data_IF_863153023942
#
_entry.id   IF_863153023942
#
_cell.length_a   1.000
_cell.length_b   1.000
_cell.length_c   1.000
_cell.angle_alpha   90.00
_cell.angle_beta   90.00
_cell.angle_gamma   90.00
#
_symmetry.space_group_name_H-M   'P 1'
#
loop_
_entity.id
_entity.type
_entity.pdbx_description
1 polymer ?
#
# COMPACT_ATOMS: atom_id res chain seq x y z
N UNK A 1 -7.71 34.24 8.24
CA UNK A 1 -6.97 33.58 7.75
C UNK A 1 -5.40 33.88 8.08
N UNK A 2 -4.78 32.96 8.33
CA UNK A 2 -3.68 33.30 8.67
C UNK A 2 -2.80 32.85 7.22
N UNK A 3 -1.87 33.92 6.40
CA UNK A 3 -1.31 33.61 5.76
C UNK A 3 -0.27 33.14 5.73
N UNK A 4 0.22 32.36 5.02
CA UNK A 4 1.25 31.63 5.18
C UNK A 4 2.17 32.31 3.69
N UNK A 5 2.94 32.46 3.90
CA UNK A 5 3.79 33.40 2.38
C UNK A 5 5.17 32.02 1.90
N UNK A 6 5.17 30.98 2.26
CA UNK A 6 6.32 29.62 2.32
C UNK A 6 6.13 28.37 3.09
N UNK A 7 6.03 27.34 2.13
CA UNK A 7 5.74 25.65 3.06
C UNK A 7 6.46 25.54 4.32
N UNK A 8 7.23 26.37 4.68
CA UNK A 8 8.38 26.40 6.06
C UNK A 8 7.30 26.64 6.74
N UNK A 9 6.95 27.87 7.01
CA UNK A 9 5.67 28.64 7.45
C UNK A 9 4.43 28.08 7.75
N UNK A 10 4.15 27.01 7.58
CA UNK A 10 2.41 26.31 7.23
C UNK A 10 3.23 25.03 7.96
N UNK A 11 4.07 24.46 7.73
CA UNK A 11 4.69 23.11 8.17
C UNK A 11 4.53 23.05 9.53
N UNK A 12 5.07 24.69 10.28
CA UNK A 12 5.79 24.83 11.44
C UNK A 12 4.10 25.08 12.05
N UNK A 13 3.33 25.80 11.71
CA UNK A 13 1.86 26.00 12.23
C UNK A 13 1.32 24.68 12.29
N UNK A 14 1.13 23.54 11.27
CA UNK A 14 0.50 22.27 11.39
C UNK A 14 1.38 21.42 12.27
N UNK A 15 2.33 21.83 12.44
CA UNK A 15 3.30 20.80 13.41
C UNK A 15 3.20 21.14 14.85
N UNK A 16 2.62 22.31 14.97
CA UNK A 16 2.33 23.17 16.14
C UNK A 16 0.94 22.76 16.57
N UNK A 17 -0.16 22.19 15.74
CA UNK A 17 -0.94 21.84 16.19
C UNK A 17 -1.50 20.22 16.29
N UNK A 18 -0.38 19.78 16.41
CA UNK A 18 -0.08 18.33 15.64
C UNK A 18 0.19 17.15 16.68
N UNK A 19 0.69 17.61 17.98
CA UNK A 19 1.85 17.35 18.82
C UNK A 19 1.38 16.20 19.38
N UNK A 20 0.54 15.05 18.90
CA UNK A 20 0.50 13.90 19.49
C UNK A 20 -0.31 12.34 18.32
N UNK A 21 0.71 12.12 17.88
CA UNK A 21 -0.17 11.31 16.72
C UNK A 21 1.12 10.78 16.24
N UNK A 22 1.07 9.45 17.00
CA UNK A 22 2.47 8.26 16.50
C UNK A 22 2.17 7.99 14.62
N UNK A 23 1.26 8.79 14.01
CA UNK A 23 1.55 8.50 12.51
C UNK A 23 2.60 9.37 12.04
N UNK A 24 2.99 10.32 12.81
CA UNK A 24 3.94 11.23 12.33
C UNK A 24 4.92 10.61 12.04
N UNK A 25 5.64 9.95 13.16
CA UNK A 25 7.16 9.12 13.36
C UNK A 25 7.41 8.13 12.33
N UNK A 26 6.12 7.63 11.58
CA UNK A 26 6.09 7.08 10.58
C UNK A 26 6.78 7.16 9.25
N UNK A 27 6.02 8.41 8.88
CA UNK A 27 6.14 9.42 7.90
C UNK A 27 7.88 9.65 7.77
N UNK A 28 8.18 10.04 8.45
CA UNK A 28 9.87 10.69 8.02
C UNK A 28 10.85 9.49 8.06
N UNK A 29 10.55 8.33 8.29
CA UNK A 29 11.50 7.45 8.09
C UNK A 29 11.40 6.93 6.20
N UNK A 30 10.51 7.30 5.69
CA UNK A 30 10.44 7.08 4.32
C UNK A 30 11.17 8.11 3.72
N UNK A 31 11.76 9.05 4.29
CA UNK A 31 12.56 10.52 3.71
C UNK A 31 13.96 10.33 4.35
N UNK A 32 14.31 9.22 4.87
CA UNK A 32 15.56 9.43 5.17
C UNK A 32 16.39 8.92 4.19
N UNK A 33 17.64 9.65 3.76
CA UNK A 33 19.23 9.12 3.17
C UNK A 33 19.53 8.54 3.24
N UNK A 34 20.15 6.97 2.10
CA UNK A 34 20.43 6.16 2.76
C UNK A 34 22.27 6.31 1.81
N UNK A 35 22.69 7.78 1.55
CA UNK A 35 23.85 7.80 1.05
C UNK A 35 23.79 9.51 1.10
N UNK A 36 24.83 10.37 0.95
CA UNK A 36 25.12 11.67 0.64
C UNK A 36 25.06 11.88 -0.59
N UNK A 37 25.13 11.02 -1.70
CA UNK A 37 25.35 10.84 -3.15
C UNK A 37 23.79 10.41 -3.94
N UNK A 38 23.02 10.96 -4.82
CA UNK A 38 21.89 10.57 -5.38
C UNK A 38 22.46 10.79 -6.77
N UNK A 39 22.41 9.03 -7.16
CA UNK A 39 22.09 8.71 -9.20
C UNK A 39 20.72 8.50 -9.29
N UNK A 40 20.65 9.79 -10.37
CA UNK A 40 19.14 9.43 -10.78
C UNK A 40 19.27 8.39 -11.84
N UNK A 41 20.02 8.10 -12.98
CA UNK A 41 20.20 7.64 -14.11
C UNK A 41 21.53 6.89 -14.37
N UNK A 42 21.44 5.81 -15.11
CA UNK A 42 22.58 5.30 -16.14
C UNK A 42 24.05 5.87 -15.96
N UNK A 43 23.17 7.07 -16.93
CA UNK A 43 24.09 8.16 -17.64
C UNK A 43 25.49 9.26 -17.02
N UNK A 44 24.13 9.77 -16.14
CA UNK A 44 24.55 10.73 -15.57
C UNK A 44 25.64 10.77 -14.16
N UNK A 45 26.02 11.34 -13.64
CA UNK A 45 27.47 11.18 -12.74
C UNK A 45 26.84 11.46 -11.42
N UNK A 46 26.46 10.78 -10.11
CA UNK A 46 26.65 11.04 -8.79
C UNK A 46 26.16 12.50 -8.24
N UNK A 47 25.23 13.43 -7.62
CA UNK A 47 24.78 14.33 -7.36
C UNK A 47 24.84 14.41 -5.80
N UNK A 48 25.07 15.58 -4.96
CA UNK A 48 24.74 15.35 -3.87
C UNK A 48 23.25 16.33 -3.57
N UNK A 49 22.76 15.33 -3.58
CA UNK A 49 20.85 15.78 -3.53
C UNK A 49 20.25 15.33 -2.60
N UNK A 50 19.48 16.24 -2.00
CA UNK A 50 19.05 15.80 -0.07
C UNK A 50 17.51 15.62 -0.58
N UNK A 51 16.68 14.98 0.02
CA UNK A 51 15.23 14.44 0.39
C UNK A 51 14.51 15.17 0.99
N UNK A 52 13.60 15.62 0.03
CA UNK A 52 13.05 16.91 0.61
C UNK A 52 11.59 16.23 1.88
N UNK A 53 11.96 18.01 3.06
CA UNK A 53 11.69 17.35 4.33
C UNK A 53 10.36 17.14 4.41
N UNK A 54 10.46 15.98 5.29
CA UNK A 54 8.81 14.89 5.43
C UNK A 54 7.54 15.64 5.96
N UNK A 55 7.85 16.68 6.73
CA UNK A 55 6.76 17.94 7.36
C UNK A 55 6.37 18.67 6.45
N UNK A 56 7.22 18.91 5.66
CA UNK A 56 6.75 20.11 4.18
C UNK A 56 6.12 19.40 3.23
N UNK A 57 6.39 17.78 2.97
CA UNK A 57 5.84 17.33 1.65
C UNK A 57 4.50 17.11 1.98
N UNK A 58 5.06 16.53 3.54
CA UNK A 58 3.04 16.09 4.23
C UNK A 58 2.11 17.45 3.87
N UNK A 59 2.65 18.67 4.83
CA UNK A 59 1.81 19.75 4.43
C UNK A 59 1.36 19.66 3.30
N UNK A 60 2.50 19.93 2.42
CA UNK A 60 2.06 20.30 0.92
C UNK A 60 1.29 19.43 -0.07
N UNK A 61 0.88 17.82 0.51
CA UNK A 61 0.16 17.02 0.28
C UNK A 61 -1.23 17.28 0.91
N UNK A 62 -1.34 17.49 2.08
CA UNK A 62 -2.47 17.89 2.93
C UNK A 62 -3.02 19.45 1.89
N UNK A 63 -2.18 20.29 2.10
CA UNK A 63 -2.99 21.62 1.04
C UNK A 63 -3.51 21.24 0.07
N UNK A 64 -2.96 20.87 -0.93
CA UNK A 64 -3.15 20.33 -1.84
C UNK A 64 -4.39 19.92 -2.48
N UNK A 65 -4.75 18.91 -1.83
CA UNK A 65 -6.07 18.34 -1.49
C UNK A 65 -7.13 18.38 -0.77
N UNK A 66 -6.58 19.45 0.25
CA UNK A 66 -7.73 20.33 0.88
C UNK A 66 -8.50 21.03 0.13
N UNK A 67 -7.57 22.07 -0.31
CA UNK A 67 -7.53 23.13 -1.22
C UNK A 67 -8.95 22.64 -1.89
N UNK A 68 -8.60 21.70 -2.66
CA UNK A 68 -8.79 21.34 -4.17
C UNK A 68 -10.62 21.10 -3.72
N UNK A 69 -10.68 20.20 -2.55
CA UNK A 69 -12.20 20.04 -1.67
C UNK A 69 -12.82 21.72 -1.26
N UNK A 70 -12.26 22.42 -0.57
CA UNK A 70 -12.58 23.77 -0.14
C UNK A 70 -13.05 24.49 -1.67
N UNK A 71 -12.58 24.67 -2.65
CA UNK A 71 -12.71 25.78 -3.89
C UNK A 71 -14.31 25.38 -4.31
N UNK A 72 -14.05 23.63 -4.72
CA UNK A 72 -15.28 23.20 -5.28
C UNK A 72 -16.63 22.64 -4.32
N UNK A 73 -16.81 22.51 -3.04
CA UNK A 73 -17.29 22.68 -1.87
C UNK A 73 -18.68 23.71 -2.61
N UNK A 74 -19.97 23.39 -2.12
CA UNK A 74 -20.97 24.20 -2.46
C UNK A 74 -21.21 24.91 -3.54
N UNK A 75 -19.92 23.87 -4.62
CA UNK A 75 -20.69 24.81 -6.12
C UNK A 75 -21.05 23.46 -7.02
N UNK A 76 -21.44 23.57 -7.97
CA UNK A 76 -22.46 22.80 -9.08
C UNK A 76 -20.53 21.35 -9.43
N UNK A 77 -19.83 21.58 -9.24
CA UNK A 77 -18.13 21.26 -9.46
C UNK A 77 -17.97 20.07 -8.03
N UNK A 78 -18.80 20.02 -6.50
CA UNK A 78 -18.64 19.35 -6.15
C UNK A 78 -18.60 17.72 -6.29
N UNK A 79 -19.14 17.24 -7.12
CA UNK A 79 -19.40 15.43 -7.25
C UNK A 79 -18.32 15.47 -7.91
N UNK A 80 -17.50 16.53 -8.49
CA UNK A 80 -16.36 16.17 -8.92
C UNK A 80 -14.69 15.78 -8.46
N UNK A 81 -15.09 16.54 -6.85
CA UNK A 81 -13.98 16.60 -6.73
C UNK A 81 -13.34 15.75 -5.76
N UNK A 82 -14.17 14.51 -5.47
CA UNK A 82 -13.74 13.04 -5.42
C UNK A 82 -13.13 12.70 -6.41
N UNK A 83 -13.16 12.47 -7.39
CA UNK A 83 -12.62 12.15 -8.33
C UNK A 83 -11.02 12.19 -8.51
N UNK A 84 -11.15 13.77 -8.65
CA UNK A 84 -9.84 14.51 -8.88
C UNK A 84 -8.67 14.14 -7.64
N UNK A 85 -9.28 14.67 -6.18
CA UNK A 85 -8.85 13.81 -5.40
C UNK A 85 -8.21 12.39 -5.14
N UNK A 86 -8.71 11.07 -5.98
CA UNK A 86 -8.51 10.20 -6.10
C UNK A 86 -7.31 10.14 -7.40
N UNK A 87 -8.04 11.23 -8.32
CA UNK A 87 -6.73 11.08 -9.37
C UNK A 87 -4.81 11.28 -8.89
N UNK A 88 -5.06 12.41 -7.79
CA UNK A 88 -4.14 12.85 -6.95
C UNK A 88 -2.92 11.87 -6.57
N UNK A 89 -4.24 11.13 -5.34
CA UNK A 89 -3.34 10.10 -4.92
C UNK A 89 -3.18 8.75 -5.70
N UNK A 90 -3.53 8.96 -6.65
CA UNK A 90 -3.47 7.68 -7.67
C UNK A 90 -1.56 8.24 -8.64
N UNK A 91 -1.83 9.77 -8.85
CA UNK A 91 -0.34 9.72 -9.57
C UNK A 91 0.96 9.48 -8.62
N UNK A 92 0.88 9.67 -7.50
CA UNK A 92 1.62 8.84 -6.32
C UNK A 92 1.93 7.53 -6.84
N UNK A 93 0.99 6.69 -6.98
CA UNK A 93 0.99 5.46 -7.35
C UNK A 93 1.73 4.92 -8.82
N UNK A 94 1.39 5.95 -9.40
CA UNK A 94 1.75 5.81 -10.97
C UNK A 94 3.21 5.98 -10.69
N UNK A 95 3.77 6.93 -10.03
CA UNK A 95 4.96 7.79 -10.16
C UNK A 95 5.66 6.51 -9.53
N UNK A 96 5.60 6.25 -8.31
CA UNK A 96 6.21 5.06 -7.48
C UNK A 96 6.18 3.50 -8.40
N UNK A 97 4.81 3.09 -9.05
CA UNK A 97 5.71 2.12 -9.93
C UNK A 97 6.57 2.41 -11.14
N UNK A 98 6.27 3.39 -11.34
CA UNK A 98 7.51 3.91 -12.79
C UNK A 98 9.07 3.55 -12.01
N UNK A 99 9.05 3.91 -10.81
CA UNK A 99 10.46 4.35 -10.27
C UNK A 99 10.68 2.59 -9.66
N UNK A 100 9.85 1.97 -9.19
CA UNK A 100 10.23 0.94 -8.91
C UNK A 100 10.32 -0.07 -10.38
N UNK A 101 9.99 0.02 -11.62
CA UNK A 101 10.84 -0.76 -12.55
C UNK A 101 12.00 -0.34 -12.85
N UNK A 102 12.59 0.27 -12.52
CA UNK A 102 13.60 1.09 -12.90
C UNK A 102 14.62 0.57 -11.99
N UNK A 103 14.02 0.59 -10.48
CA UNK A 103 14.82 -0.09 -9.61
C UNK A 103 15.04 -1.08 -9.80
N UNK A 104 14.19 -2.06 -9.99
CA UNK A 104 14.01 -3.65 -10.60
C UNK A 104 15.04 -3.79 -11.96
N UNK A 105 15.40 -3.02 -13.07
CA UNK A 105 16.23 -3.00 -13.70
C UNK A 105 17.54 -2.97 -13.31
N UNK A 106 18.02 -1.92 -11.73
CA UNK A 106 19.05 -1.64 -11.65
C UNK A 106 19.37 -2.72 -10.97
N UNK A 107 18.38 -3.29 -9.59
CA UNK A 107 19.05 -4.44 -9.20
C UNK A 107 19.34 -5.71 -9.53
N UNK A 108 18.83 -6.13 -10.87
CA UNK A 108 19.10 -7.23 -11.91
C UNK A 108 20.40 -6.86 -12.55
N UNK A 109 20.65 -5.73 -12.58
CA UNK A 109 22.47 -5.65 -12.83
C UNK A 109 23.18 -5.53 -12.02
N UNK A 110 22.92 -4.90 -10.78
CA UNK A 110 23.53 -5.30 -9.56
C UNK A 110 24.11 -6.85 -9.05
N UNK A 111 22.87 -7.56 -9.67
CA UNK A 111 22.92 -9.07 -9.08
C UNK A 111 23.93 -9.46 -10.53
N UNK A 112 23.56 -9.30 -11.60
CA UNK A 112 24.73 -9.57 -12.40
C UNK A 112 26.02 -9.25 -12.30
N UNK A 113 26.48 -8.33 -12.02
CA UNK A 113 27.61 -7.66 -11.36
C UNK A 113 28.10 -8.96 -10.21
N UNK A 114 27.35 -8.54 -9.25
CA UNK A 114 28.01 -9.46 -7.98
C UNK A 114 28.19 -10.78 -8.49
N UNK A 115 27.26 -11.66 -9.29
CA UNK A 115 27.78 -13.32 -9.71
C UNK A 115 28.79 -13.19 -10.54
N UNK A 116 29.34 -12.61 -11.35
CA UNK A 116 30.24 -12.35 -11.99
C UNK A 116 31.43 -11.21 -11.56
N UNK A 117 32.56 -11.63 -10.62
CA UNK A 117 33.42 -10.45 -10.12
C UNK A 117 34.77 -10.94 -11.30
N UNK A 118 34.85 -9.20 -11.36
CA UNK A 118 35.89 -8.96 -12.17
C UNK A 118 36.89 -8.25 -10.99
N UNK A 119 37.98 -8.27 -10.66
CA UNK A 119 39.00 -7.01 -10.15
C UNK A 119 39.56 -6.33 -10.89
N UNK A 120 38.55 -5.63 -11.66
CA UNK A 120 38.86 -4.28 -12.53
C UNK A 120 38.31 -2.86 -12.04
N UNK A 121 39.22 -2.08 -11.45
CA UNK A 121 39.03 -0.68 -11.64
C UNK A 121 37.49 0.02 -12.00
N UNK A 122 37.36 -0.54 -13.67
CA UNK A 122 35.88 0.00 -14.11
C UNK A 122 35.05 -1.05 -13.67
N UNK A 123 34.98 -2.41 -13.15
CA UNK A 123 34.15 -2.86 -13.42
C UNK A 123 33.75 -2.86 -10.96
N UNK A 124 34.86 -2.30 -10.48
CA UNK A 124 34.44 -1.61 -9.10
C UNK A 124 33.96 -0.29 -9.32
N UNK A 125 34.04 0.66 -10.09
CA UNK A 125 33.03 1.90 -10.44
C UNK A 125 32.25 1.53 -10.88
N UNK A 126 31.54 0.90 -12.05
CA UNK A 126 30.52 0.11 -12.16
C UNK A 126 29.18 -0.44 -10.70
N UNK A 127 29.92 -1.43 -10.41
CA UNK A 127 29.13 -2.14 -8.96
C UNK A 127 28.78 -0.81 -7.98
N UNK A 128 29.60 -0.32 -7.58
CA UNK A 128 29.21 1.30 -6.71
C UNK A 128 28.16 2.21 -7.07
N UNK A 129 28.69 3.01 -8.74
CA UNK A 129 27.59 3.29 -9.51
C UNK A 129 26.29 2.77 -9.52
N UNK A 130 26.02 1.37 -9.70
CA UNK A 130 25.08 0.65 -9.80
C UNK A 130 24.23 0.40 -8.61
N UNK A 131 24.78 0.02 -7.94
CA UNK A 131 24.62 -0.01 -6.04
C UNK A 131 23.94 1.75 -5.75
N UNK A 132 24.59 2.05 -6.28
CA UNK A 132 24.11 3.66 -5.67
C UNK A 132 22.59 4.39 -6.72
N UNK A 133 22.83 4.41 -7.95
CA UNK A 133 21.28 3.90 -8.35
C UNK A 133 20.22 2.72 -7.55
N UNK A 134 20.32 2.24 -7.35
CA UNK A 134 19.35 1.31 -6.57
C UNK A 134 18.79 1.80 -5.41
N UNK A 135 20.25 1.77 -4.38
CA UNK A 135 19.19 2.56 -3.20
C UNK A 135 18.63 4.20 -3.31
N UNK A 136 19.03 5.36 -4.10
CA UNK A 136 18.62 5.99 -4.73
C UNK A 136 16.99 5.71 -5.54
N UNK A 137 16.87 5.09 -6.06
CA UNK A 137 15.55 4.83 -6.61
C UNK A 137 14.92 3.77 -5.59
N UNK A 138 15.26 3.21 -4.74
CA UNK A 138 14.64 2.68 -3.41
C UNK A 138 14.07 3.90 -2.97
N UNK A 139 14.98 5.30 -2.12
CA UNK A 139 14.57 5.81 -1.23
C UNK A 139 13.07 6.69 -2.11
N UNK A 140 13.50 7.15 -3.23
CA UNK A 140 12.49 8.13 -4.05
C UNK A 140 11.16 7.14 -4.16
N UNK A 141 11.19 5.79 -4.42
CA UNK A 141 10.06 4.91 -4.62
C UNK A 141 9.21 4.71 -3.05
N UNK A 142 10.14 4.48 -2.00
CA UNK A 142 10.03 4.89 -0.55
C UNK A 142 9.04 5.92 -0.20
N UNK A 143 9.84 7.19 -0.21
CA UNK A 143 8.82 8.67 -0.46
C UNK A 143 7.39 8.40 -1.10
N UNK A 144 7.50 8.44 -2.58
CA UNK A 144 6.39 8.34 -3.18
C UNK A 144 5.57 7.50 -2.68
N UNK A 145 5.87 6.31 -2.24
CA UNK A 145 4.47 5.21 -1.65
C UNK A 145 4.02 5.57 -0.06
N UNK A 146 5.03 6.61 0.56
CA UNK A 146 4.85 7.69 1.63
C UNK A 146 3.74 8.57 1.20
N UNK A 147 4.02 9.26 0.28
CA UNK A 147 3.04 10.57 0.10
C UNK A 147 1.93 9.92 -0.74
N UNK A 148 1.59 8.84 -1.38
CA UNK A 148 0.34 8.14 -1.70
C UNK A 148 -0.54 7.82 -0.69
N UNK A 149 0.18 7.31 0.05
CA UNK A 149 -0.41 6.59 1.47
C UNK A 149 -0.91 7.59 2.18
N UNK A 150 -0.31 9.47 2.44
CA UNK A 150 -0.85 9.84 3.66
C UNK A 150 -2.18 10.99 2.58
N UNK A 151 -1.89 10.63 0.94
CA UNK A 151 -3.22 11.47 0.33
C UNK A 151 -4.24 10.45 0.31
N UNK A 152 -3.85 9.16 0.19
CA UNK A 152 -5.08 8.51 0.47
C UNK A 152 -6.00 8.06 1.76
N UNK A 153 -5.42 8.87 2.66
CA UNK A 153 -5.84 9.04 3.96
C UNK A 153 -6.70 10.63 4.13
N UNK A 154 -6.07 11.16 3.54
CA UNK A 154 -6.99 12.84 3.05
C UNK A 154 -8.04 12.53 2.12
N UNK A 155 -7.59 11.77 1.16
CA UNK A 155 -9.11 11.50 0.30
C UNK A 155 -9.90 10.54 1.50
N UNK A 156 -9.78 9.65 2.26
CA UNK A 156 -10.41 8.80 2.98
C UNK A 156 -11.52 9.69 3.72
N UNK A 157 -10.86 10.49 4.37
CA UNK A 157 -11.38 11.42 5.78
C UNK A 157 -12.56 12.61 5.08
N UNK A 158 -12.16 12.84 3.46
CA UNK A 158 -13.01 14.15 2.88
C UNK A 158 -14.00 13.38 2.53
N UNK A 159 -13.92 11.92 1.45
CA UNK A 159 -15.17 11.13 0.76
C UNK A 159 -15.79 10.23 1.93
N UNK A 160 -14.90 9.73 2.69
CA UNK A 160 -15.16 8.50 3.47
C UNK A 160 -14.77 7.19 2.37
N UNK A 161 -14.77 7.01 1.60
CA UNK A 161 -14.00 6.42 0.89
C UNK A 161 -12.63 5.62 1.00
N UNK A 162 -12.75 4.22 0.84
CA UNK A 162 -11.00 4.45 0.80
C UNK A 162 -10.26 4.37 -0.64
N UNK A 163 -9.27 4.79 -0.59
CA UNK A 163 -8.20 5.13 -2.06
C UNK A 163 -7.97 3.24 -2.72
N UNK A 164 -8.20 3.05 -4.06
CA UNK A 164 -7.69 2.08 -4.89
C UNK A 164 -7.31 2.40 -5.90
N UNK A 165 -5.69 1.86 -5.95
CA UNK A 165 -5.09 2.20 -7.55
C UNK A 165 -5.84 1.62 -8.58
N UNK A 166 -6.18 2.50 -9.66
CA UNK A 166 -6.61 1.33 -10.98
C UNK A 166 -5.76 0.33 -11.53
N UNK A 167 -4.75 0.08 -11.29
CA UNK A 167 -3.38 -0.96 -11.50
C UNK A 167 -2.50 -0.80 -10.10
N UNK A 168 -2.22 -2.47 -10.13
CA UNK A 168 -1.00 -2.63 -9.12
C UNK A 168 -1.35 -2.38 -7.55
N UNK A 169 -0.69 -3.38 -6.88
CA UNK A 169 -1.10 -3.88 -5.32
C UNK A 169 -0.74 -2.50 -5.01
N UNK A 170 -1.00 -1.92 -3.79
CA UNK A 170 -1.09 -1.39 -2.56
C UNK A 170 -0.69 -2.21 -1.37
N UNK A 171 1.03 -2.62 -1.77
CA UNK A 171 1.82 -2.59 -0.28
C UNK A 171 2.43 -1.36 -0.02
N UNK A 172 3.16 -0.90 1.01
CA UNK A 172 4.20 0.31 1.61
C UNK A 172 5.41 -0.38 2.22
N UNK A 173 6.22 -0.39 2.14
CA UNK A 173 7.65 -1.05 2.44
C UNK A 173 7.86 -0.08 3.69
N UNK A 174 7.21 0.97 4.35
CA UNK A 174 7.73 2.00 5.24
C UNK A 174 8.13 1.63 6.03
N UNK A 175 8.11 0.30 6.52
CA UNK A 175 8.19 -0.52 8.11
C UNK A 175 9.27 -1.09 8.42
N UNK A 176 10.27 -1.45 6.88
CA UNK A 176 11.61 -2.34 7.74
C UNK A 176 12.80 -1.71 6.94
N UNK A 177 12.98 -0.44 6.97
CA UNK A 177 14.26 0.22 6.48
C UNK A 177 15.67 0.43 8.19
N UNK A 178 16.13 -0.58 8.38
CA UNK A 178 16.72 -0.27 9.33
C UNK A 178 18.34 -1.25 8.72
N UNK A 179 19.78 -0.35 8.44
CA UNK A 179 21.04 -0.42 7.58
C UNK A 179 20.67 -1.77 7.27
N UNK A 180 21.44 -1.68 5.80
CA UNK A 180 21.50 -2.96 5.04
C UNK A 180 22.93 -2.83 3.91
N UNK A 181 23.61 -3.13 4.18
CA UNK A 181 25.24 -3.28 3.40
C UNK A 181 24.40 -4.09 1.65
N UNK A 182 25.59 -3.98 0.68
CA UNK A 182 25.26 -4.04 -0.79
C UNK A 182 24.88 -6.01 -0.94
N UNK A 183 24.51 -6.61 -0.09
CA UNK A 183 24.47 -7.88 0.26
C UNK A 183 23.38 -8.53 0.81
N UNK A 184 23.14 -7.51 2.00
CA UNK A 184 21.87 -7.70 2.42
C UNK A 184 20.44 -6.61 1.93
N UNK A 185 20.96 -5.94 1.13
CA UNK A 185 20.07 -4.66 0.35
C UNK A 185 19.37 -6.44 -0.81
N UNK A 186 19.92 -6.98 -1.57
CA UNK A 186 19.51 -8.06 -2.35
C UNK A 186 18.74 -8.75 -1.48
N UNK A 187 19.28 -9.50 -0.41
CA UNK A 187 18.22 -10.12 0.27
C UNK A 187 16.99 -9.54 1.32
N UNK A 188 17.21 -8.72 1.63
CA UNK A 188 16.02 -7.49 1.78
C UNK A 188 15.05 -7.33 1.39
N UNK A 189 15.08 -6.79 0.11
CA UNK A 189 14.31 -7.11 -1.15
C UNK A 189 13.43 -8.29 -1.35
N UNK A 190 14.82 -9.36 -1.62
CA UNK A 190 14.21 -10.97 -1.15
C UNK A 190 13.00 -11.08 -0.60
N UNK A 191 13.41 -10.57 0.60
CA UNK A 191 12.43 -10.96 1.96
C UNK A 191 10.96 -10.26 1.89
N UNK A 192 10.90 -8.76 1.68
CA UNK A 192 10.22 -7.99 1.37
C UNK A 192 9.29 -8.79 0.09
N UNK A 193 9.74 -9.02 -1.00
CA UNK A 193 9.16 -9.81 -1.89
C UNK A 193 8.37 -10.91 -1.67
N UNK A 194 9.41 -11.65 -0.60
CA UNK A 194 8.65 -12.96 0.30
C UNK A 194 7.47 -12.57 0.60
N UNK A 195 7.52 -11.55 1.77
CA UNK A 195 6.31 -11.71 2.77
C UNK A 195 5.33 -10.94 1.92
N UNK A 196 5.13 -10.73 0.25
CA UNK A 196 4.38 -10.31 -0.74
C UNK A 196 2.82 -12.11 -1.10
N UNK A 197 4.39 -12.73 -1.01
CA UNK A 197 4.11 -14.07 -1.63
C UNK A 197 3.96 -15.11 -0.27
N UNK A 198 4.64 -14.97 0.85
CA UNK A 198 4.42 -15.75 1.74
C UNK A 198 4.48 -14.58 3.10
N UNK A 199 3.91 -13.96 3.93
CA UNK A 199 3.73 -13.02 4.85
C UNK A 199 4.42 -13.63 6.16
N UNK A 200 5.13 -12.83 6.89
CA UNK A 200 5.35 -13.66 8.59
C UNK A 200 4.63 -12.73 9.29
N UNK A 201 3.51 -13.81 8.92
CA UNK A 201 1.97 -13.58 10.26
C UNK A 201 0.82 -14.72 9.73
N UNK A 202 0.33 -14.24 10.89
CA UNK A 202 -1.31 -15.58 10.83
C UNK A 202 -1.66 -14.80 10.01
N UNK A 203 -2.12 -15.51 8.63
CA UNK A 203 -2.77 -14.89 7.60
C UNK A 203 -4.80 -15.59 7.71
N UNK A 204 -5.44 -14.05 7.82
CA UNK A 204 -6.59 -14.52 7.32
C UNK A 204 -7.28 -14.02 6.48
N UNK A 205 -7.99 -14.91 5.95
CA UNK A 205 -8.48 -14.45 4.85
C UNK A 205 -10.20 -14.12 4.22
N UNK A 206 -10.48 -13.00 4.41
CA UNK A 206 -11.83 -12.38 3.47
C UNK A 206 -12.02 -12.31 2.43
N UNK A 207 -13.53 -12.91 2.05
CA UNK A 207 -13.52 -12.41 0.24
C UNK A 207 -14.90 -12.42 0.76
N UNK A 208 -16.06 -11.55 0.05
CA UNK A 208 -17.05 -11.61 -0.07
C UNK A 208 -18.31 -11.19 -1.10
N UNK A 209 -19.54 -10.74 -1.80
CA UNK A 209 -20.29 -10.34 -2.44
C UNK A 209 -19.89 -8.62 -3.08
N UNK A 210 -19.76 -8.45 -4.26
CA UNK A 210 -19.60 -7.13 -4.39
C UNK A 210 -21.17 -6.00 -3.91
N UNK A 211 -22.42 -7.06 -3.19
CA UNK A 211 -23.32 -6.07 -2.67
C UNK A 211 -23.58 -6.94 -1.50
N UNK A 212 -22.85 -5.13 -0.59
CA UNK A 212 -23.58 -5.46 0.96
C UNK A 212 -23.51 -4.05 1.36
N UNK A 213 -24.14 -4.00 2.47
CA UNK A 213 -24.80 -2.37 3.01
C UNK A 213 -24.20 -2.71 4.50
N UNK A 214 -24.42 -3.88 5.04
CA UNK A 214 -24.10 -3.74 6.52
C UNK A 214 -22.63 -3.91 6.54
N UNK A 215 -22.09 -2.89 7.20
CA UNK A 215 -20.03 -2.61 7.23
C UNK A 215 -20.56 -2.79 8.90
N UNK A 216 -21.44 -2.38 9.82
CA UNK A 216 -21.21 -2.78 10.85
C UNK A 216 -20.70 -3.98 11.54
N UNK A 217 -21.19 -5.43 10.68
CA UNK A 217 -21.85 -6.79 10.84
C UNK A 217 -20.40 -7.24 10.75
N UNK A 218 -19.82 -6.61 9.58
CA UNK A 218 -18.37 -7.08 8.81
C UNK A 218 -17.37 -6.49 10.09
N UNK A 219 -17.06 -5.08 10.36
CA UNK A 219 -16.41 -4.73 11.39
C UNK A 219 -16.26 -5.26 12.53
N UNK A 220 -17.52 -5.60 13.43
CA UNK A 220 -17.77 -6.72 14.44
C UNK A 220 -16.90 -8.11 14.35
N UNK A 221 -17.10 -8.38 13.09
CA UNK A 221 -16.53 -9.92 12.56
C UNK A 221 -15.13 -9.78 12.70
N UNK A 222 -14.44 -8.76 12.14
CA UNK A 222 -13.05 -8.51 11.54
C UNK A 222 -12.27 -8.40 12.87
N UNK A 223 -13.23 -7.58 14.07
CA UNK A 223 -12.55 -6.96 15.37
C UNK A 223 -12.40 -8.12 16.33
N UNK A 224 -13.49 -9.23 16.21
CA UNK A 224 -13.41 -10.46 17.41
C UNK A 224 -12.37 -10.87 16.93
N UNK A 225 -12.03 -11.09 15.62
CA UNK A 225 -11.09 -12.29 15.31
C UNK A 225 -9.46 -11.68 15.54
N UNK A 226 -9.47 -10.06 15.14
CA UNK A 226 -8.07 -9.17 15.52
C UNK A 226 -7.87 -9.11 17.06
N UNK A 227 -9.10 -9.65 17.79
CA UNK A 227 -8.78 -9.83 19.06
C UNK A 227 -7.88 -11.12 19.64
N UNK A 228 -8.44 -12.25 18.65
CA UNK A 228 -7.63 -13.53 18.94
C UNK A 228 -6.35 -13.31 18.41
N UNK A 229 -6.27 -13.01 17.77
CA UNK A 229 -5.20 -13.06 16.41
C UNK A 229 -4.49 -11.55 15.96
N UNK A 230 -3.61 -10.57 17.08
CA UNK A 230 -3.27 -9.31 17.08
C UNK A 230 -2.46 -9.04 15.97
N UNK A 231 -1.53 -10.21 15.88
CA UNK A 231 -0.90 -9.84 14.42
C UNK A 231 -1.44 -10.56 12.97
N UNK A 232 -2.57 -10.63 13.02
CA UNK A 232 -3.04 -10.96 11.95
C UNK A 232 -2.38 -10.19 10.54
N UNK A 233 -2.58 -11.00 9.41
CA UNK A 233 -2.52 -10.43 7.83
C UNK A 233 -3.83 -10.69 7.56
N UNK A 234 -4.08 -9.30 6.84
CA UNK A 234 -5.93 -9.98 6.05
C UNK A 234 -5.33 -9.79 4.57
N UNK A 235 -5.69 -11.06 3.76
CA UNK A 235 -5.83 -11.27 2.56
C UNK A 235 -7.17 -11.26 2.13
N UNK A 236 -7.04 -10.43 0.77
CA UNK A 236 -8.61 -10.40 0.39
C UNK A 236 -8.74 -10.43 -1.02
N UNK A 237 -9.78 -10.74 -1.79
CA UNK A 237 -9.89 -10.97 -3.27
C UNK A 237 -9.42 -9.64 -4.33
N UNK A 238 -9.43 -8.67 -3.81
CA UNK A 238 -9.64 -7.39 -4.55
C UNK A 238 -10.21 -7.00 -4.96
N UNK A 239 -11.69 -6.75 -4.58
CA UNK A 239 -13.07 -6.15 -5.24
C UNK A 239 -12.67 -4.98 -5.35
N UNK A 240 -13.19 -3.94 -5.79
CA UNK A 240 -13.33 -2.40 -5.62
C UNK A 240 -14.49 -2.18 -4.96
N UNK A 241 -15.53 -2.99 -4.49
CA UNK A 241 -17.13 -2.69 -3.88
C UNK A 241 -17.41 -3.78 -3.26
N UNK A 242 -18.09 -3.65 -2.91
CA UNK A 242 -18.87 -4.35 -1.48
C UNK A 242 -17.67 -4.79 -0.24
N UNK A 243 -17.97 -6.15 0.24
CA UNK A 243 -17.02 -6.54 1.10
C UNK A 243 -15.83 -6.27 1.27
N UNK A 244 -15.21 -6.61 0.35
CA UNK A 244 -13.95 -6.92 0.07
C UNK A 244 -13.30 -4.94 0.76
N UNK A 245 -13.81 -4.06 -0.17
CA UNK A 245 -13.78 -2.40 0.26
C UNK A 245 -14.19 -2.14 1.49
N UNK A 246 -15.25 -3.29 2.08
CA UNK A 246 -15.81 -2.58 3.51
C UNK A 246 -14.88 -3.18 4.52
N UNK A 247 -13.79 -4.30 3.94
CA UNK A 247 -13.09 -5.06 4.90
C UNK A 247 -11.27 -4.21 4.76
N UNK A 248 -11.12 -3.88 3.87
CA UNK A 248 -9.99 -2.55 3.61
C UNK A 248 -10.11 -1.41 4.10
N UNK A 249 -11.68 -1.15 4.33
CA UNK A 249 -11.52 0.77 5.18
C UNK A 249 -11.65 0.07 6.97
N UNK A 250 -12.17 -1.65 6.92
CA UNK A 250 -11.90 -1.57 8.50
C UNK A 250 -10.23 -1.72 8.77
N UNK A 251 -9.48 -2.61 8.23
CA UNK A 251 -8.01 -3.20 8.16
C UNK A 251 -7.13 -1.81 8.07
N UNK A 252 -7.60 -0.41 7.33
CA UNK A 252 -6.91 0.78 7.34
C UNK A 252 -7.32 1.43 8.80
N UNK A 253 -8.26 1.27 9.24
CA UNK A 253 -8.92 1.79 10.35
C UNK A 253 -8.24 1.11 12.09
N UNK A 254 -7.81 0.03 11.78
CA UNK A 254 -7.05 -1.01 12.67
C UNK A 254 -5.77 -1.22 12.66
N UNK A 255 -4.88 -0.56 11.63
CA UNK A 255 -3.70 -0.88 11.34
C UNK A 255 -3.09 -1.78 10.90
N UNK A 256 -4.21 -2.86 10.33
CA UNK A 256 -3.67 -4.28 10.17
C UNK A 256 -3.38 -4.06 8.66
N UNK A 257 -2.18 -4.83 8.68
CA UNK A 257 -1.28 -5.29 7.08
C UNK A 257 -2.73 -6.32 6.27
N UNK A 258 -2.78 -5.61 4.74
CA UNK A 258 -3.77 -6.11 3.90
C UNK A 258 -2.67 -6.54 2.96
N UNK A 259 -3.26 -7.87 2.18
CA UNK A 259 -2.34 -7.94 0.87
C UNK A 259 -3.25 -8.39 0.13
N UNK A 260 -3.56 -7.65 -1.17
CA UNK A 260 -4.69 -7.87 -2.46
C UNK A 260 -4.10 -9.02 -3.23
N UNK A 261 -4.78 -10.05 -3.25
CA UNK A 261 -4.78 -10.64 -4.25
C UNK A 261 -6.04 -10.30 -5.52
N UNK A 262 -5.40 -9.54 -6.60
CA UNK A 262 -5.88 -9.65 -7.74
C UNK A 262 -5.97 -10.76 -8.65
N UNK A 263 -6.98 -10.24 -10.21
CA UNK A 263 -6.73 -11.62 -10.99
C UNK A 263 -5.91 -11.56 -11.85
N UNK A 264 -4.96 -12.29 -12.36
CA UNK A 264 -4.63 -12.45 -13.03
C UNK A 264 -4.72 -12.66 -14.52
N UNK A 265 -5.01 -11.13 -15.25
CA UNK A 265 -5.48 -11.36 -16.44
C UNK A 265 -5.44 -12.12 -17.50
N UNK A 266 -3.63 -12.80 -17.57
CA UNK A 266 -3.41 -13.94 -18.71
C UNK A 266 -3.86 -15.22 -17.99
N UNK A 267 -4.63 -15.34 -17.31
CA UNK A 267 -5.47 -16.62 -17.04
C UNK A 267 -6.73 -17.48 -17.72
N UNK A 268 -7.26 -16.26 -17.89
CA UNK A 268 -8.55 -15.73 -18.73
C UNK A 268 -9.26 -16.49 -17.79
N UNK A 269 -10.83 -16.96 -18.29
CA UNK A 269 -11.85 -17.35 -17.45
C UNK A 269 -11.35 -18.38 -16.02
N UNK A 270 -9.79 -19.03 -15.81
CA UNK A 270 -9.58 -19.34 -14.61
C UNK A 270 -9.27 -18.73 -13.58
N UNK A 271 -8.84 -17.34 -13.92
CA UNK A 271 -8.23 -16.57 -13.06
C UNK A 271 -8.93 -16.34 -12.24
N UNK A 272 -9.73 -16.43 -11.38
CA UNK A 272 -10.61 -16.24 -9.81
C UNK A 272 -9.97 -17.66 -9.21
N UNK A 273 -10.50 -18.63 -10.10
CA UNK A 273 -10.23 -19.98 -9.39
C UNK A 273 -8.59 -20.48 -9.10
N UNK A 274 -7.86 -19.89 -9.92
CA UNK A 274 -6.13 -19.91 -9.71
C UNK A 274 -5.72 -18.90 -8.51
N UNK A 275 -6.45 -17.64 -8.18
CA UNK A 275 -6.57 -16.77 -7.42
C UNK A 275 -6.68 -17.46 -5.87
N UNK A 276 -8.17 -18.00 -5.92
CA UNK A 276 -8.21 -18.81 -4.95
C UNK A 276 -7.46 -19.57 -4.07
N UNK A 277 -6.72 -20.35 -5.35
CA UNK A 277 -5.89 -21.56 -4.94
C UNK A 277 -4.46 -20.77 -4.84
N UNK A 278 -4.16 -19.70 -5.06
CA UNK A 278 -2.98 -18.96 -4.17
C UNK A 278 -3.30 -18.54 -3.14
N UNK A 279 -4.75 -18.35 -2.42
CA UNK A 279 -5.13 -17.53 -1.07
C UNK A 279 -5.02 -18.76 -0.09
N UNK A 280 -5.26 -19.99 -0.43
CA UNK A 280 -5.30 -21.22 0.14
C UNK A 280 -3.80 -21.31 0.68
N UNK A 281 -2.95 -21.69 -0.36
CA UNK A 281 -1.77 -21.76 -0.85
C UNK A 281 -0.88 -20.69 0.76
N UNK A 282 -1.76 -19.54 1.18
CA UNK A 282 -0.67 -18.98 2.62
C UNK A 282 -1.02 -19.76 3.86
N UNK A 283 -2.08 -21.06 3.81
CA UNK A 283 -2.43 -21.52 4.74
C UNK A 283 -2.79 -20.60 5.71
N UNK A 284 -3.49 -19.99 5.51
CA UNK A 284 -4.31 -19.29 6.20
C UNK A 284 -5.09 -19.91 7.69
N UNK A 285 -4.72 -19.05 8.90
CA UNK A 285 -5.30 -19.69 10.24
C UNK A 285 -7.13 -19.89 10.26
N UNK A 286 -7.42 -19.01 9.48
CA UNK A 286 -9.15 -18.23 9.64
C UNK A 286 -9.53 -17.93 8.33
N UNK A 287 -10.80 -17.74 8.38
CA UNK A 287 -11.11 -16.98 6.70
C UNK A 287 -12.92 -16.79 7.27
N UNK A 288 -13.16 -15.47 6.66
CA UNK A 288 -14.37 -14.97 6.76
C UNK A 288 -14.57 -14.81 5.19
N UNK A 289 -15.83 -15.65 4.83
CA UNK A 289 -16.23 -15.79 3.46
C UNK A 289 -18.09 -14.84 3.80
N UNK A 290 -17.71 -13.78 3.02
CA UNK A 290 -19.28 -13.59 3.26
C UNK A 290 -20.27 -13.95 1.76
N UNK A 291 -21.13 -13.82 1.97
CA UNK A 291 -22.11 -14.52 0.45
C UNK A 291 -21.95 -13.33 -0.47
N UNK A 292 -22.16 -14.52 -1.61
CA UNK A 292 -21.01 -14.02 -2.67
C UNK A 292 -21.73 -14.73 -3.98
N UNK A 293 -20.52 -14.40 -5.42
CA UNK A 293 -20.99 -15.54 -6.54
C UNK A 293 -20.05 -16.81 -6.28
N UNK A 294 -20.33 -17.83 -7.50
CA UNK A 294 -19.88 -19.17 -7.50
C UNK A 294 -18.41 -19.17 -7.09
N UNK A 295 -17.42 -17.71 -7.55
CA UNK A 295 -16.07 -17.77 -7.16
C UNK A 295 -15.92 -17.69 -4.99
N UNK A 296 -16.78 -16.89 -4.44
CA UNK A 296 -16.75 -16.99 -2.97
C UNK A 296 -16.98 -18.55 -2.68
N UNK A 297 -17.99 -19.16 -3.27
CA UNK A 297 -18.73 -20.64 -2.88
C UNK A 297 -16.98 -21.67 -3.49
N UNK A 298 -16.35 -21.42 -4.56
CA UNK A 298 -15.49 -22.10 -4.69
C UNK A 298 -14.28 -21.94 -3.51
N UNK A 299 -14.07 -20.29 -3.10
CA UNK A 299 -13.00 -19.89 -2.09
C UNK A 299 -13.27 -20.95 -0.54
N UNK A 300 -14.64 -20.72 -0.26
CA UNK A 300 -15.23 -21.31 0.68
C UNK A 300 -14.77 -22.48 1.13
N UNK A 301 -15.33 -23.75 -0.04
CA UNK A 301 -15.03 -25.07 -0.25
C UNK A 301 -13.52 -25.45 -0.20
N UNK A 302 -12.86 -24.59 -0.88
CA UNK A 302 -11.23 -24.94 -0.58
C UNK A 302 -10.74 -25.03 0.80
N UNK A 303 -10.80 -23.98 1.21
CA UNK A 303 -10.83 -23.64 2.44
C UNK A 303 -11.12 -24.67 3.78
N UNK A 304 -12.43 -25.00 3.45
CA UNK A 304 -13.02 -26.07 4.27
C UNK A 304 -12.17 -27.50 3.59
N UNK A 305 -12.08 -27.74 2.79
CA UNK A 305 -11.35 -29.12 2.54
C UNK A 305 -9.71 -28.73 3.14
N UNK A 306 -8.99 -27.59 3.48
CA UNK A 306 -8.00 -27.32 3.87
C UNK A 306 -8.14 -27.23 5.48
N UNK A 307 -9.59 -27.87 5.91
CA UNK A 307 -9.27 -27.45 7.14
C UNK A 307 -9.06 -26.59 8.38
N UNK A 308 -9.80 -25.24 7.40
CA UNK A 308 -9.40 -23.70 7.67
C UNK A 308 -10.62 -23.40 8.84
N UNK A 309 -10.44 -22.76 9.80
CA UNK A 309 -11.39 -22.29 11.09
C UNK A 309 -12.67 -21.42 9.34
N UNK A 310 -13.76 -21.71 9.05
CA UNK A 310 -14.58 -20.92 8.43
C UNK A 310 -15.93 -20.30 9.07
N UNK A 311 -15.72 -19.02 8.89
CA UNK A 311 -16.96 -18.23 8.89
C UNK A 311 -17.53 -17.85 7.63
N UNK A 312 -19.05 -18.24 7.66
CA UNK A 312 -19.92 -17.92 6.46
C UNK A 312 -20.79 -17.16 6.87
N UNK A 313 -20.73 -16.13 6.50
CA UNK A 313 -21.67 -14.80 6.43
C UNK A 313 -22.65 -14.27 5.54
N UNK A 314 -24.26 -14.86 5.33
CA UNK A 314 -25.07 -14.55 4.93
C UNK A 314 -25.17 -13.49 4.53
N UNK A 315 -26.11 -12.89 3.17
CA UNK A 315 -26.80 -12.25 2.86
C UNK A 315 -28.23 -11.99 4.36
N UNK A 316 -28.49 -12.61 4.36
CA UNK A 316 -30.05 -12.61 5.13
C UNK A 316 -29.15 -12.48 6.61
N UNK A 317 -27.71 -12.31 7.40
CA UNK A 317 -27.59 -11.95 8.30
C UNK A 317 -27.41 -10.27 8.45
N UNK A 318 -27.80 -9.91 7.45
CA UNK A 318 -27.32 -8.56 7.11
C UNK A 318 -29.20 -7.31 7.92
N UNK A 319 -28.95 -6.62 8.78
CA UNK A 319 -29.72 -5.47 8.87
C UNK A 319 -30.19 -4.65 8.31
N UNK A 320 -30.67 -5.05 6.94
CA UNK A 320 -31.11 -4.06 6.07
C UNK A 320 -32.23 -2.92 7.03
N UNK A 321 -31.74 -1.66 6.58
CA UNK A 321 -32.64 -0.74 7.11
C UNK A 321 -34.01 -0.54 6.52
N UNK A 322 -34.96 -0.96 7.47
CA UNK A 322 -36.02 -0.99 6.87
C UNK A 322 -36.50 0.51 6.33
N UNK A 323 -36.40 0.78 4.96
CA UNK A 323 -36.64 2.06 4.17
C UNK A 323 -38.24 2.26 4.65
N UNK A 324 -38.13 3.04 5.64
CA UNK A 324 -39.45 3.96 6.13
C UNK A 324 -39.70 4.96 4.81
#
# INVERSE_FOLDING_TARGET
MTNFTNFADLASFIAASRDNDDASRNYGAAFIEHSEMAKLSIVEAPEALDMPDPEQVRAAVDMMMQTMFDVLRDTRMEAYAADLAWGFANSFHVVAKRIEGREDDAAKTLGELARHYDPSEIYATELEDTQLLCQTLQGCREAMECMRDHAAEVYRVETGKPFSPVKGSRVSSALSASMIDARDYLAGRARTRREQFAPDGPVVIFSGGQVWEDHDLLYKGLDRIKTRIPEMILATTAQAKGCDAIAHAWAASRGVKVIQFRLDRSQGNRAAFVRNDRLVNLKPVEAVICEGSGIQMNLAQKLRQAGVPLHVVNLAHQRTAKRA
#
